data_IF_223245627707
#
_entry.id   IF_223245627707
#
_cell.length_a   1.000
_cell.length_b   1.000
_cell.length_c   1.000
_cell.angle_alpha   90.00
_cell.angle_beta   90.00
_cell.angle_gamma   90.00
#
_symmetry.space_group_name_H-M   'P 1'
#
loop_
_entity.id
_entity.type
_entity.pdbx_description
1 polymer ?
#
# COMPACT_ATOMS: atom_id res chain seq x y z
N UNK A 1 14.61 14.14 5.55
CA UNK A 1 13.19 13.86 5.35
C UNK A 1 12.45 12.77 6.35
N UNK A 2 11.42 12.75 6.36
CA UNK A 2 10.84 11.83 7.00
C UNK A 2 10.72 10.28 6.11
N UNK A 3 11.34 9.16 6.69
CA UNK A 3 11.76 8.02 6.30
C UNK A 3 10.34 7.88 5.25
N UNK A 4 8.91 7.34 6.08
CA UNK A 4 7.71 7.52 5.27
C UNK A 4 7.18 8.12 3.95
N UNK A 5 8.35 9.16 4.20
CA UNK A 5 8.08 10.10 2.53
C UNK A 5 8.71 9.67 1.64
N UNK A 6 9.97 9.30 2.25
CA UNK A 6 10.99 8.59 1.19
C UNK A 6 10.37 7.25 0.99
N UNK A 7 10.23 6.62 1.38
CA UNK A 7 9.41 4.95 1.22
C UNK A 7 8.08 5.04 0.51
N UNK A 8 6.81 6.17 0.07
CA UNK A 8 5.83 6.43 -0.57
C UNK A 8 6.98 6.92 -1.92
N UNK A 9 7.95 7.85 -1.99
CA UNK A 9 7.79 8.45 -3.04
C UNK A 9 8.91 7.35 -3.82
N UNK A 10 10.23 6.48 -3.47
CA UNK A 10 10.76 5.54 -3.98
C UNK A 10 10.68 4.35 -3.71
N UNK A 11 9.02 4.02 -2.92
CA UNK A 11 8.39 2.33 -3.06
C UNK A 11 9.14 1.78 -4.52
N UNK A 12 8.40 2.11 -5.16
CA UNK A 12 8.70 0.95 -7.00
C UNK A 12 10.06 1.00 -7.31
N UNK A 13 11.26 1.52 -7.08
CA UNK A 13 12.29 1.33 -7.18
C UNK A 13 13.26 0.46 -5.81
N UNK A 14 12.48 0.48 -4.69
CA UNK A 14 13.21 0.23 -3.75
C UNK A 14 12.27 -1.68 -3.66
N UNK A 15 11.14 -1.93 -4.23
CA UNK A 15 10.49 -3.00 -4.41
C UNK A 15 11.08 -4.23 -5.63
N UNK A 16 11.78 -3.50 -6.27
CA UNK A 16 12.53 -4.10 -7.67
C UNK A 16 14.04 -4.77 -7.31
N UNK A 17 14.47 -4.37 -5.51
CA UNK A 17 15.76 -4.75 -5.15
C UNK A 17 15.37 -6.05 -4.52
N UNK A 18 16.43 -7.04 -5.17
CA UNK A 18 16.05 -8.59 -5.17
C UNK A 18 16.94 -8.94 -3.73
N UNK A 19 17.83 -7.71 -3.32
CA UNK A 19 18.91 -8.35 -2.27
C UNK A 19 18.91 -6.96 -0.97
N UNK A 20 19.00 -7.13 0.20
CA UNK A 20 18.83 -6.48 1.36
C UNK A 20 19.53 -5.34 1.25
N UNK A 21 20.69 -5.91 0.65
CA UNK A 21 22.40 -4.73 0.50
C UNK A 21 21.90 -3.93 0.04
N UNK A 22 21.80 -3.94 -1.32
CA UNK A 22 21.18 -2.98 -2.55
C UNK A 22 19.68 -1.82 -1.79
N UNK A 23 19.11 -2.81 -0.78
CA UNK A 23 17.59 -2.28 -0.52
C UNK A 23 18.19 -0.88 0.44
N UNK A 24 18.91 -1.59 1.76
CA UNK A 24 20.04 -0.65 2.93
C UNK A 24 20.35 0.29 2.09
N UNK A 25 21.44 0.24 1.30
CA UNK A 25 22.02 0.95 0.81
C UNK A 25 21.09 2.24 -0.43
N UNK A 26 20.30 1.83 -0.97
CA UNK A 26 19.46 2.67 -1.99
C UNK A 26 18.36 3.84 -0.66
N UNK A 27 17.56 3.39 -0.04
CA UNK A 27 17.22 3.47 1.07
C UNK A 27 17.83 4.81 2.08
N UNK A 28 19.47 4.06 2.45
CA UNK A 28 20.17 5.15 3.14
C UNK A 28 20.40 6.77 2.33
N UNK A 29 20.73 6.44 0.58
CA UNK A 29 20.62 7.25 -0.31
C UNK A 29 19.52 8.16 -0.50
N UNK A 30 18.79 7.78 -0.61
CA UNK A 30 17.35 8.61 -0.46
C UNK A 30 16.82 8.80 0.37
N UNK A 31 17.14 8.51 1.55
CA UNK A 31 16.57 9.22 3.11
C UNK A 31 18.01 9.94 3.53
N UNK A 32 18.92 10.04 2.79
CA UNK A 32 20.47 10.87 3.10
C UNK A 32 20.39 10.50 4.68
N UNK A 33 20.48 9.72 4.87
CA UNK A 33 20.81 8.59 5.88
C UNK A 33 22.41 8.74 6.42
N UNK A 34 22.96 9.11 7.19
CA UNK A 34 24.46 8.53 7.82
C UNK A 34 24.46 6.79 8.38
N UNK A 35 25.80 6.23 8.07
CA UNK A 35 25.85 4.74 8.30
C UNK A 35 26.15 5.66 10.18
N UNK A 36 26.18 6.84 10.63
CA UNK A 36 26.15 6.45 11.86
C UNK A 36 24.76 6.94 12.68
N UNK A 37 23.72 7.84 11.78
CA UNK A 37 22.81 7.65 12.30
C UNK A 37 21.84 6.21 12.76
N UNK A 38 22.19 5.61 11.31
CA UNK A 38 21.33 4.32 11.32
C UNK A 38 22.17 3.48 12.57
N UNK A 39 23.38 3.81 12.52
CA UNK A 39 23.84 2.84 13.97
C UNK A 39 23.80 3.59 15.53
N UNK A 40 23.00 4.77 15.36
CA UNK A 40 22.41 5.18 16.74
C UNK A 40 21.12 4.60 16.34
N UNK A 41 20.13 4.41 16.07
CA UNK A 41 18.78 4.27 15.71
C UNK A 41 18.54 3.12 16.08
N UNK A 42 19.47 2.11 15.73
CA UNK A 42 19.43 0.73 15.51
C UNK A 42 19.93 0.33 16.92
N UNK A 43 21.16 0.87 17.69
CA UNK A 43 21.76 0.65 18.50
C UNK A 43 23.07 -0.49 18.38
N UNK A 44 23.78 -0.02 17.20
CA UNK A 44 24.95 -0.16 17.12
C UNK A 44 26.13 0.03 18.08
N UNK A 45 26.87 -0.67 18.05
CA UNK A 45 28.56 0.22 18.63
C UNK A 45 29.48 0.74 18.01
N UNK A 46 29.30 0.76 16.51
CA UNK A 46 29.57 1.29 15.43
C UNK A 46 29.16 1.50 14.39
N UNK A 47 29.57 2.50 13.69
CA UNK A 47 28.77 2.96 12.34
C UNK A 47 29.59 2.27 11.33
N UNK A 48 30.71 1.42 11.93
CA UNK A 48 31.77 0.80 10.86
C UNK A 48 31.23 -0.03 10.45
N UNK A 49 30.28 -0.87 11.53
CA UNK A 49 29.73 -2.44 11.59
C UNK A 49 28.56 -1.96 10.57
N UNK A 50 27.64 -1.13 10.60
CA UNK A 50 26.69 -0.61 9.87
C UNK A 50 27.01 -1.02 8.05
N UNK A 51 28.19 -0.28 7.97
CA UNK A 51 28.73 -0.02 6.76
C UNK A 51 29.14 -1.46 6.02
N UNK A 52 30.04 -2.07 6.58
CA UNK A 52 30.26 -3.69 6.78
C UNK A 52 29.19 -5.20 6.45
N UNK A 53 28.02 -4.52 7.27
CA UNK A 53 26.89 -5.26 6.67
C UNK A 53 26.32 -4.71 5.36
N UNK A 54 25.97 -3.20 5.25
CA UNK A 54 25.64 -3.09 3.84
C UNK A 54 26.29 -3.02 2.89
N UNK A 55 27.45 -3.17 2.42
CA UNK A 55 28.45 -3.21 1.70
C UNK A 55 28.43 -4.77 1.54
N UNK A 56 28.07 -5.94 2.43
CA UNK A 56 29.10 -6.91 2.07
C UNK A 56 30.20 -7.60 2.81
N UNK A 57 30.87 -6.39 3.49
CA UNK A 57 32.45 -7.26 4.14
C UNK A 57 31.84 -7.94 5.29
N UNK A 58 30.64 -7.78 5.97
CA UNK A 58 30.51 -8.69 6.88
C UNK A 58 29.02 -9.39 7.11
N UNK A 59 28.88 -10.60 7.06
CA UNK A 59 27.77 -11.51 7.02
C UNK A 59 26.72 -10.71 7.84
N UNK A 60 25.27 -10.47 7.74
CA UNK A 60 24.49 -10.20 8.69
C UNK A 60 23.99 -10.97 9.60
N UNK A 61 23.49 -11.20 10.93
CA UNK A 61 23.51 -11.65 11.96
C UNK A 61 21.99 -11.54 12.33
N UNK A 62 20.78 -12.69 13.00
CA UNK A 62 19.51 -12.10 13.85
C UNK A 62 19.85 -11.02 14.84
N UNK A 63 20.55 -10.80 15.17
CA UNK A 63 21.04 -9.43 16.44
C UNK A 63 21.07 -8.37 14.95
N UNK A 64 21.97 -8.83 14.25
CA UNK A 64 22.44 -7.16 13.61
C UNK A 64 21.06 -7.06 12.63
N UNK A 65 19.90 -7.70 11.76
CA UNK A 65 19.36 -7.66 11.11
C UNK A 65 17.96 -7.14 12.14
N UNK A 66 17.67 -7.51 13.35
CA UNK A 66 16.53 -6.75 13.75
C UNK A 66 17.49 -5.03 14.35
N UNK A 67 18.39 -4.57 14.58
CA UNK A 67 19.37 -3.61 14.73
C UNK A 67 19.41 -2.54 13.10
N UNK A 68 19.28 -3.44 12.11
CA UNK A 68 19.60 -2.82 11.10
C UNK A 68 18.19 -2.05 10.36
N UNK A 69 16.93 -3.23 10.69
CA UNK A 69 15.53 -2.85 10.49
C UNK A 69 15.23 -1.37 11.29
N UNK A 70 15.71 -1.45 12.80
CA UNK A 70 15.36 -0.60 13.69
C UNK A 70 16.14 0.63 13.01
N UNK A 71 17.50 0.87 12.67
CA UNK A 71 18.25 1.99 12.36
C UNK A 71 17.85 2.41 10.88
N UNK A 72 17.51 2.22 10.57
CA UNK A 72 16.62 2.28 9.17
C UNK A 72 14.93 2.76 9.24
N UNK A 73 14.49 2.49 10.60
CA UNK A 73 13.17 3.15 10.75
C UNK A 73 12.11 2.55 10.23
N UNK A 74 12.35 1.22 9.55
CA UNK A 74 11.59 0.35 9.26
C UNK A 74 10.23 -0.25 10.17
N UNK A 75 9.10 0.22 9.64
CA UNK A 75 8.09 -0.08 10.48
C UNK A 75 7.19 -0.49 9.19
N UNK A 76 5.98 -1.74 10.16
CA UNK A 76 4.81 -1.99 9.06
C UNK A 76 5.27 -3.40 8.19
N UNK A 77 4.38 -3.21 6.84
CA UNK A 77 5.01 -4.15 5.89
C UNK A 77 6.48 -3.96 5.68
N UNK A 78 6.93 -2.89 5.29
CA UNK A 78 8.75 -1.99 5.27
C UNK A 78 9.41 -2.74 5.58
N UNK A 79 9.20 -3.19 6.93
CA UNK A 79 10.14 -3.75 7.64
C UNK A 79 9.86 -5.25 7.67
N UNK A 80 8.71 -5.69 7.29
CA UNK A 80 8.45 -7.34 7.01
C UNK A 80 9.40 -7.35 5.96
N UNK A 81 9.06 -6.78 4.65
CA UNK A 81 9.75 -6.86 3.56
C UNK A 81 11.19 -7.33 3.64
N UNK A 82 11.49 -6.07 4.42
CA UNK A 82 13.13 -6.34 4.81
C UNK A 82 13.86 -7.34 4.84
N UNK A 83 13.07 -7.51 6.17
CA UNK A 83 13.08 -9.33 6.61
C UNK A 83 13.49 -10.05 5.42
N UNK A 84 12.18 -10.08 4.52
CA UNK A 84 12.21 -11.01 4.28
C UNK A 84 13.51 -11.21 3.00
N UNK A 85 14.06 -9.99 2.42
CA UNK A 85 14.76 -9.87 1.82
C UNK A 85 16.47 -10.71 2.44
N UNK A 86 16.27 -9.99 3.53
CA UNK A 86 17.61 -10.63 4.86
C UNK A 86 17.56 -12.59 4.54
N UNK A 87 16.21 -13.46 4.59
CA UNK A 87 15.87 -14.74 4.70
C UNK A 87 16.45 -15.12 3.49
N UNK A 88 16.14 -14.15 2.47
CA UNK A 88 16.27 -14.98 0.85
C UNK A 88 17.67 -14.35 0.43
N UNK A 89 19.04 -13.63 1.48
CA UNK A 89 20.25 -13.54 1.08
C UNK A 89 21.25 -14.62 1.76
N UNK A 90 20.38 -14.44 2.79
CA UNK A 90 20.96 -15.56 3.94
C UNK A 90 20.08 -16.84 4.68
N UNK A 91 20.48 -17.62 4.50
CA UNK A 91 19.94 -19.06 3.97
C UNK A 91 19.73 -19.68 5.60
N UNK A 92 21.00 -19.07 6.88
CA UNK A 92 20.90 -19.58 7.71
C UNK A 92 19.69 -18.75 8.96
N UNK A 93 19.16 -17.38 8.19
CA UNK A 93 18.49 -17.01 8.96
C UNK A 93 16.59 -17.05 8.25
N UNK A 94 16.71 -18.05 7.38
CA UNK A 94 15.34 -18.31 7.18
C UNK A 94 14.91 -19.27 7.74
N UNK A 95 13.38 -19.06 8.33
CA UNK A 95 13.01 -20.05 8.27
C UNK A 95 12.99 -21.40 8.57
N UNK A 96 13.10 -22.58 9.31
CA UNK A 96 12.98 -24.42 9.07
C UNK A 96 11.86 -24.38 8.23
N UNK A 97 10.67 -23.90 8.55
CA UNK A 97 9.25 -24.58 7.66
C UNK A 97 9.26 -23.48 6.81
N UNK A 98 9.87 -22.89 5.99
CA UNK A 98 10.05 -22.25 4.31
C UNK A 98 10.61 -22.63 3.51
N UNK A 99 10.08 -23.01 2.06
CA UNK A 99 10.88 -23.34 1.16
C UNK A 99 11.18 -22.10 0.46
N UNK A 100 12.28 -22.25 -0.42
CA UNK A 100 12.55 -20.68 -1.50
C UNK A 100 11.41 -20.44 -2.07
N UNK A 101 10.55 -21.21 -2.54
CA UNK A 101 9.27 -20.85 -3.40
C UNK A 101 8.12 -20.54 -2.10
N UNK A 102 7.96 -20.89 -0.84
CA UNK A 102 7.38 -20.33 -0.05
C UNK A 102 7.39 -18.80 0.65
N UNK A 103 8.97 -18.91 0.17
CA UNK A 103 9.92 -17.04 0.81
C UNK A 103 9.36 -16.33 -0.40
N UNK A 104 9.57 -16.77 -1.84
CA UNK A 104 9.40 -15.80 -2.75
C UNK A 104 8.21 -15.93 -3.04
N UNK A 105 6.61 -16.35 -2.58
CA UNK A 105 5.53 -16.24 -2.77
C UNK A 105 4.98 -15.25 -1.66
N UNK A 106 5.68 -15.14 -0.47
CA UNK A 106 5.59 -14.45 0.49
C UNK A 106 6.28 -13.05 0.30
N UNK A 107 7.53 -12.31 -0.70
CA UNK A 107 7.97 -11.46 -1.34
C UNK A 107 7.31 -10.82 -2.32
N UNK A 108 6.22 -11.67 -3.11
CA UNK A 108 5.32 -11.33 -3.91
C UNK A 108 3.70 -10.74 -3.75
N UNK A 109 3.43 -11.62 -2.70
CA UNK A 109 2.14 -11.02 -2.10
C UNK A 109 2.34 -9.63 -1.09
N UNK A 110 4.09 -9.48 -0.70
CA UNK A 110 4.09 -8.03 0.29
C UNK A 110 4.55 -6.90 -0.56
N UNK A 111 5.08 -7.05 -1.75
CA UNK A 111 4.84 -6.30 -2.87
C UNK A 111 3.93 -5.99 -3.36
N UNK A 112 2.99 -6.80 -3.78
CA UNK A 112 1.93 -5.80 -3.85
C UNK A 112 0.93 -5.42 -2.98
N UNK A 113 0.79 -6.24 -1.82
CA UNK A 113 0.29 -5.01 -0.59
C UNK A 113 1.20 -3.58 -0.71
N UNK A 114 2.11 -3.32 -0.76
CA UNK A 114 2.98 -2.17 -0.76
C UNK A 114 2.38 -1.58 -1.87
N UNK A 115 2.20 -1.70 -3.30
CA UNK A 115 2.21 -0.89 -4.36
C UNK A 115 0.67 -0.75 -4.21
N UNK A 116 -0.02 -1.42 -4.11
CA UNK A 116 -1.75 -1.13 -3.67
C UNK A 116 -1.93 0.03 -2.45
N UNK A 117 -0.78 -0.09 -1.41
CA UNK A 117 -1.02 0.65 -0.58
C UNK A 117 -0.70 2.58 -1.26
N UNK A 118 0.27 2.56 -2.27
CA UNK A 118 0.10 3.79 -2.65
C UNK A 118 -1.00 4.63 -3.59
N UNK A 119 -2.07 3.28 -4.04
CA UNK A 119 -2.87 3.33 -4.81
C UNK A 119 -4.30 4.06 -4.03
N UNK A 120 -3.97 3.85 -2.84
CA UNK A 120 -5.06 4.37 -1.88
C UNK A 120 -4.95 5.85 -1.48
N UNK A 121 -3.85 6.35 -1.69
CA UNK A 121 -3.28 7.64 -0.65
C UNK A 121 -3.26 8.48 -2.06
N UNK A 122 -3.18 8.26 -3.51
CA UNK A 122 -2.62 8.90 -4.62
C UNK A 122 -4.34 9.74 -5.57
N UNK A 123 -5.06 8.99 -4.93
CA UNK A 123 -6.88 9.42 -4.94
C UNK A 123 -7.05 10.69 -4.57
N UNK A 124 -6.13 10.94 -3.54
CA UNK A 124 -6.67 12.06 -2.75
C UNK A 124 -5.31 13.55 -3.32
N UNK A 125 -4.72 13.07 -4.25
CA UNK A 125 -3.47 14.39 -4.85
C UNK A 125 -3.80 14.02 -6.32
N UNK A 126 -4.45 13.31 -7.00
CA UNK A 126 -4.87 13.76 -8.16
C UNK A 126 -6.38 14.32 -8.40
N UNK A 127 -5.94 15.82 -8.16
CA UNK A 127 -7.26 16.63 -9.09
C UNK A 127 -7.85 15.91 -10.42
N UNK A 128 -6.99 15.49 -11.01
CA UNK A 128 -7.77 14.92 -12.50
C UNK A 128 -8.66 13.44 -12.12
N UNK A 129 -8.27 12.80 -10.69
CA UNK A 129 -9.07 11.65 -10.83
C UNK A 129 -10.52 12.33 -10.09
N UNK A 130 -10.69 13.15 -9.13
CA UNK A 130 -11.29 13.92 -8.68
C UNK A 130 -12.24 14.22 -9.71
N UNK A 131 -11.58 15.10 -10.47
CA UNK A 131 -12.70 15.81 -11.76
C UNK A 131 -13.42 13.94 -12.21
N UNK A 132 -12.55 13.28 -12.49
CA UNK A 132 -13.05 11.69 -13.59
C UNK A 132 -14.56 11.22 -12.82
N UNK A 133 -14.05 11.27 -11.54
CA UNK A 133 -15.26 11.00 -10.21
C UNK A 133 -16.64 11.68 -10.29
N UNK A 134 -16.30 12.98 -10.13
CA UNK A 134 -17.46 14.04 -10.38
C UNK A 134 -17.77 14.05 -11.60
N UNK A 135 -17.44 13.30 -12.83
CA UNK A 135 -18.24 13.88 -14.40
C UNK A 135 -18.65 12.63 -14.46
N UNK A 136 -18.78 11.18 -13.49
CA UNK A 136 -19.48 10.12 -13.46
C UNK A 136 -21.17 10.57 -12.58
N UNK A 137 -22.55 11.27 -13.65
CA UNK A 137 -23.50 10.71 -12.92
C UNK A 137 -24.00 10.19 -12.18
N UNK A 138 -24.42 10.69 -11.11
CA UNK A 138 -25.15 9.82 -9.89
C UNK A 138 -23.82 8.47 -8.96
N UNK A 139 -22.68 9.07 -9.17
CA UNK A 139 -21.73 7.79 -8.47
C UNK A 139 -21.92 8.15 -7.18
N UNK A 140 -22.29 8.58 -6.26
CA UNK A 140 -22.07 9.05 -4.77
C UNK A 140 -23.72 7.82 -4.66
N UNK A 141 -24.69 7.87 -5.24
CA UNK A 141 -25.78 7.52 -5.03
C UNK A 141 -25.45 5.62 -5.48
N UNK A 142 -24.60 5.73 -6.44
CA UNK A 142 -24.54 4.21 -7.25
C UNK A 142 -23.60 3.68 -6.29
N UNK A 143 -22.36 4.26 -6.04
CA UNK A 143 -21.27 3.71 -4.87
C UNK A 143 -21.92 3.49 -3.60
N UNK A 144 -22.69 4.13 -2.90
CA UNK A 144 -23.54 3.82 -1.75
C UNK A 144 -24.28 2.90 -1.91
N UNK A 145 -24.75 2.51 -2.62
CA UNK A 145 -25.70 1.74 -3.24
C UNK A 145 -25.15 -0.14 -3.55
N UNK A 146 -23.92 0.46 -3.49
CA UNK A 146 -22.77 -1.20 -3.62
C UNK A 146 -23.05 -1.96 -2.46
N UNK A 147 -23.11 -0.91 -0.97
CA UNK A 147 -22.88 -1.56 0.05
C UNK A 147 -22.38 -1.84 1.04
N UNK A 148 -21.98 -2.73 1.89
CA UNK A 148 -20.90 -2.86 2.77
C UNK A 148 -19.48 -3.40 2.02
N UNK A 149 -18.21 -2.97 2.82
CA UNK A 149 -16.96 -3.51 2.00
C UNK A 149 -17.19 -5.37 2.23
N UNK A 150 -16.67 -5.71 1.21
CA UNK A 150 -16.26 -7.32 1.03
C UNK A 150 -18.22 -8.32 0.87
N UNK A 151 -19.22 -7.05 0.73
CA UNK A 151 -20.50 -7.87 0.57
C UNK A 151 -21.19 -7.61 -0.56
N UNK A 152 -20.85 -6.60 -0.85
CA UNK A 152 -21.45 -5.50 -2.46
C UNK A 152 -22.78 -5.98 -2.58
N UNK A 153 -22.57 -5.71 -3.90
CA UNK A 153 -24.44 -6.14 -4.26
C UNK A 153 -24.67 -6.13 -5.87
N UNK A 154 -25.36 -7.07 -6.25
CA UNK A 154 -25.73 -6.96 -7.70
C UNK A 154 -26.09 -5.50 -8.15
N UNK A 155 -26.03 -5.67 -9.64
CA UNK A 155 -26.64 -5.02 -10.74
C UNK A 155 -28.24 -4.39 -10.54
N UNK A 156 -29.27 -5.29 -10.16
CA UNK A 156 -30.67 -5.65 -10.13
C UNK A 156 -30.70 -5.19 -8.49
N UNK A 157 -30.15 -5.38 -7.65
CA UNK A 157 -30.40 -4.66 -5.97
C UNK A 157 -29.47 -2.97 -6.22
N UNK A 158 -28.70 -2.71 -6.76
CA UNK A 158 -28.15 -1.34 -7.03
C UNK A 158 -29.25 -0.59 -7.84
N UNK A 159 -29.58 -1.49 -8.89
CA UNK A 159 -30.98 -0.28 -9.89
C UNK A 159 -31.97 0.10 -8.95
N UNK A 160 -32.86 -1.12 -8.28
CA UNK A 160 -33.31 -0.76 -7.32
C UNK A 160 -32.81 -0.09 -6.02
N UNK A 161 -32.49 0.05 -5.72
CA UNK A 161 -31.94 0.99 -4.22
C UNK A 161 -31.76 2.63 -4.90
N UNK A 162 -31.17 2.25 -6.07
CA UNK A 162 -30.84 4.08 -6.58
C UNK A 162 -32.16 4.51 -7.76
N UNK A 163 -33.12 3.72 -7.79
CA UNK A 163 -34.21 3.93 -8.47
C UNK A 163 -33.85 4.35 -10.19
N UNK A 164 -32.55 3.76 -10.74
CA UNK A 164 -32.17 4.39 -11.73
C UNK A 164 -32.34 2.93 -12.81
N UNK A 165 -32.17 3.17 -14.29
CA UNK A 165 -32.28 2.97 -14.99
C UNK A 165 -30.89 1.43 -15.09
N UNK A 166 -31.44 0.45 -15.60
CA UNK A 166 -30.03 -0.75 -15.19
C UNK A 166 -28.92 -0.68 -16.05
N UNK A 167 -29.07 -0.06 -17.57
CA UNK A 167 -27.90 0.15 -18.00
C UNK A 167 -27.52 1.39 -17.87
N UNK A 168 -27.86 2.59 -17.22
CA UNK A 168 -27.25 3.85 -16.89
C UNK A 168 -26.26 3.36 -15.34
N UNK A 169 -27.08 2.55 -14.66
CA UNK A 169 -26.14 2.04 -13.66
C UNK A 169 -25.00 1.43 -13.57
N UNK A 170 -25.14 0.00 -14.86
CA UNK A 170 -23.91 -0.69 -15.37
C UNK A 170 -22.84 0.04 -15.92
N UNK A 171 -23.33 1.30 -16.85
CA UNK A 171 -22.29 2.16 -17.29
C UNK A 171 -21.58 3.21 -16.07
N UNK A 172 -21.95 3.65 -15.49
CA UNK A 172 -21.54 4.11 -14.10
C UNK A 172 -20.20 3.36 -13.54
N UNK A 173 -20.97 1.97 -12.85
CA UNK A 173 -20.17 1.06 -12.35
C UNK A 173 -19.28 0.88 -12.96
N UNK A 174 -19.25 0.36 -14.38
CA UNK A 174 -18.11 0.44 -15.27
C UNK A 174 -17.24 1.49 -14.97
N UNK A 175 -17.54 2.69 -14.91
CA UNK A 175 -16.70 3.83 -15.12
C UNK A 175 -16.34 3.64 -13.36
N UNK A 176 -16.77 3.02 -12.30
CA UNK A 176 -16.55 3.24 -11.42
C UNK A 176 -15.24 1.70 -10.85
N UNK A 177 -15.37 1.01 -11.76
CA UNK A 177 -14.78 -0.22 -11.64
C UNK A 177 -12.88 0.16 -12.54
N UNK A 178 -13.17 0.99 -13.63
CA UNK A 178 -12.27 1.61 -14.39
C UNK A 178 -11.57 2.34 -13.44
N UNK A 179 -12.24 3.45 -12.52
CA UNK A 179 -11.28 4.07 -11.72
C UNK A 179 -11.24 3.42 -10.10
N UNK A 180 -11.10 2.21 -9.96
CA UNK A 180 -10.67 1.01 -9.18
C UNK A 180 -11.57 1.06 -7.80
N UNK A 181 -13.01 1.77 -7.88
CA UNK A 181 -13.58 2.67 -6.53
C UNK A 181 -14.45 1.26 -6.28
N UNK A 182 -15.17 0.69 -7.49
CA UNK A 182 -15.54 -0.82 -7.34
C UNK A 182 -15.04 -1.78 -8.09
N UNK A 183 -15.45 -3.05 -7.36
CA UNK A 183 -14.80 -4.17 -8.39
C UNK A 183 -15.92 -5.18 -8.68
N UNK A 184 -15.95 -5.56 -9.65
CA UNK A 184 -16.87 -6.63 -9.98
C UNK A 184 -16.13 -8.52 -9.68
N UNK A 185 -17.10 -9.13 -8.53
CA UNK A 185 -16.36 -9.88 -8.31
C UNK A 185 -16.90 -11.17 -9.06
N UNK A 186 -16.53 -11.91 -10.46
CA UNK A 186 -17.53 -12.77 -10.86
C UNK A 186 -17.82 -13.75 -10.46
N UNK A 187 -17.42 -14.71 -9.21
CA UNK A 187 -17.85 -15.52 -8.67
C UNK A 187 -19.18 -15.21 -8.12
N UNK A 188 -19.23 -14.29 -7.35
CA UNK A 188 -20.55 -13.96 -6.59
C UNK A 188 -21.56 -13.41 -7.63
N UNK A 189 -21.04 -12.45 -8.47
CA UNK A 189 -21.97 -11.67 -9.40
C UNK A 189 -21.57 -10.18 -8.61
N UNK A 190 -21.02 -9.75 -7.95
CA UNK A 190 -21.63 -8.78 -7.15
C UNK A 190 -20.64 -7.34 -7.63
N UNK A 191 -21.20 -6.13 -7.22
CA UNK A 191 -19.95 -5.44 -7.16
C UNK A 191 -19.55 -4.32 -6.19
N UNK A 192 -18.54 -5.22 -5.48
CA UNK A 192 -17.93 -4.66 -4.13
C UNK A 192 -17.11 -3.56 -4.19
N UNK A 193 -17.91 -2.74 -3.24
CA UNK A 193 -17.21 -1.37 -3.06
C UNK A 193 -15.52 -1.73 -2.32
N UNK A 194 -14.67 -0.92 -2.82
CA UNK A 194 -13.17 -1.48 -2.28
C UNK A 194 -12.68 0.20 -1.51
N UNK A 195 -12.39 -0.40 -0.83
CA UNK A 195 -12.13 0.48 0.74
C UNK A 195 -11.24 1.62 0.05
N UNK A 196 -11.76 3.00 -0.06
CA UNK A 196 -11.22 3.93 -0.54
C UNK A 196 -12.43 4.95 1.02
N UNK A 197 -11.00 5.43 1.23
CA UNK A 197 -11.29 6.89 2.56
C UNK A 197 -11.22 7.78 1.16
N UNK A 198 -12.72 8.28 0.40
CA UNK A 198 -12.64 9.46 -0.36
C UNK A 198 -12.43 10.14 0.94
N UNK A 199 -11.17 10.80 1.12
CA UNK A 199 -11.51 12.54 1.46
C UNK A 199 -11.74 13.27 0.55
N UNK A 200 -13.03 13.66 0.15
CA UNK A 200 -13.05 14.88 -0.01
C UNK A 200 -13.25 16.35 0.43
N UNK A 201 -12.27 16.64 0.82
CA UNK A 201 -11.52 17.43 1.44
C UNK A 201 -12.64 19.02 1.57
N UNK A 202 -12.80 19.54 1.99
CA UNK A 202 -13.96 20.39 2.13
C UNK A 202 -13.65 21.58 1.74
N UNK A 203 -12.48 21.70 0.95
CA UNK A 203 -11.78 23.31 0.65
C UNK A 203 -12.76 23.67 -0.82
N UNK A 204 -13.31 22.84 -1.53
CA UNK A 204 -13.98 23.17 -2.84
C UNK A 204 -15.35 22.89 -2.68
N UNK A 205 -16.31 22.58 -1.59
CA UNK A 205 -17.36 22.19 -1.84
C UNK A 205 -18.08 23.40 -0.97
N UNK A 206 -18.18 24.70 -1.11
CA UNK A 206 -18.80 25.87 -1.14
C UNK A 206 -19.88 26.16 -1.63
N UNK A 207 -20.84 25.00 -2.17
CA UNK A 207 -21.27 25.47 -3.12
C UNK A 207 -22.77 24.23 -3.44
N UNK A 208 -23.55 23.98 -2.57
CA UNK A 208 -24.40 22.86 -2.23
C UNK A 208 -23.92 21.51 -2.17
N UNK A 209 -23.92 20.58 -1.34
CA UNK A 209 -24.50 19.41 -1.26
C UNK A 209 -24.32 18.80 0.01
N UNK A 210 -25.32 17.89 0.80
CA UNK A 210 -25.02 17.20 2.09
C UNK A 210 -24.00 16.23 2.09
N UNK A 211 -23.51 16.61 3.49
CA UNK A 211 -22.76 15.57 3.98
C UNK A 211 -22.87 14.20 4.28
N UNK A 212 -22.40 13.23 3.48
CA UNK A 212 -22.80 11.82 3.63
C UNK A 212 -21.22 11.16 4.57
N UNK A 213 -21.45 11.28 5.95
CA UNK A 213 -20.77 10.70 6.62
C UNK A 213 -20.74 8.90 7.12
N UNK A 214 -19.84 8.51 6.05
CA UNK A 214 -19.83 6.47 6.48
C UNK A 214 -18.74 6.77 7.74
N UNK A 215 -19.13 6.64 9.20
CA UNK A 215 -19.08 6.51 10.52
C UNK A 215 -18.48 4.88 10.33
N UNK A 216 -16.68 4.61 10.52
CA UNK A 216 -16.46 3.31 10.44
C UNK A 216 -17.17 3.13 12.00
N UNK A 217 -17.22 1.58 11.96
CA UNK A 217 -17.92 0.95 13.38
C UNK A 217 -16.30 -0.03 14.07
N UNK A 218 -16.48 0.17 15.11
CA UNK A 218 -15.31 -0.38 15.98
C UNK A 218 -15.15 -1.76 15.25
#
# INVERSE_FOLDING_TARGET
>A
MKIEAVLNQFGPELLDLKDFRAFGLTLREKAEMSYAEIARGGGFSSRAHVREILTGDRPITEGSARKLTQGLRLAGNWKRYFRLLIAQSENELRPESWSPEKLQAHLEKLKQTLNRSKSRRDINADAKLTDRFLAVPHFLEIFAATGELGVGATLDQIAYRTQLEPLRVSQSLKQLEELGVVQFDKNSGHFVPQDYHLAISDAELSGHFHMAYVRGLE
#
